data_IF_569474985305
#
_entry.id   IF_569474985305
#
_cell.length_a   1.000
_cell.length_b   1.000
_cell.length_c   1.000
_cell.angle_alpha   90.00
_cell.angle_beta   90.00
_cell.angle_gamma   90.00
#
_symmetry.space_group_name_H-M   'P 1'
#
loop_
_entity.id
_entity.type
_entity.pdbx_description
1 polymer ?
#
# COMPACT_ATOMS: atom_id res chain seq x y z
N UNK A 1 3.32 -34.26 -22.08
CA UNK A 1 3.21 -32.88 -21.94
C UNK A 1 1.61 -32.67 -21.90
N UNK A 2 1.37 -32.21 -20.67
CA UNK A 2 -0.32 -32.01 -20.49
C UNK A 2 -0.57 -30.15 -19.92
N UNK A 3 -0.77 -29.57 -20.50
CA UNK A 3 -1.98 -28.45 -20.42
C UNK A 3 -2.42 -28.32 -19.46
N UNK A 4 -2.48 -28.43 -18.34
CA UNK A 4 -3.41 -27.89 -17.03
C UNK A 4 -4.37 -26.51 -17.61
N UNK A 5 -5.55 -26.77 -17.85
CA UNK A 5 -6.33 -25.75 -17.88
C UNK A 5 -6.22 -24.65 -16.90
N UNK A 6 -6.13 -23.60 -16.92
CA UNK A 6 -6.22 -22.66 -16.21
C UNK A 6 -8.20 -22.13 -16.24
N UNK A 7 -8.58 -22.54 -14.76
CA UNK A 7 -10.11 -22.40 -15.28
C UNK A 7 -9.93 -20.56 -14.31
N UNK A 8 -10.28 -19.71 -15.41
CA UNK A 8 -10.75 -17.98 -15.28
C UNK A 8 -12.15 -18.22 -14.27
N UNK A 9 -12.53 -18.64 -12.73
CA UNK A 9 -13.79 -18.57 -12.51
C UNK A 9 -13.88 -16.46 -13.00
N UNK A 10 -14.68 -16.57 -13.54
CA UNK A 10 -15.33 -14.67 -13.68
C UNK A 10 -16.48 -14.86 -12.39
N UNK A 11 -16.14 -14.14 -11.41
CA UNK A 11 -17.20 -14.08 -10.42
C UNK A 11 -18.24 -12.87 -10.95
N UNK A 12 -19.11 -13.47 -11.46
CA UNK A 12 -20.55 -12.75 -12.02
C UNK A 12 -20.91 -11.68 -10.69
N UNK A 13 -20.64 -10.72 -10.18
CA UNK A 13 -21.17 -9.71 -9.31
C UNK A 13 -22.24 -9.15 -10.14
N UNK A 14 -23.60 -9.20 -8.98
CA UNK A 14 -24.94 -8.85 -9.47
C UNK A 14 -24.55 -7.19 -10.22
N UNK A 15 -25.51 -6.60 -11.27
CA UNK A 15 -25.45 -5.40 -11.33
C UNK A 15 -26.49 -4.81 -10.62
N UNK A 16 -25.65 -4.09 -9.62
CA UNK A 16 -26.63 -3.25 -8.13
C UNK A 16 -26.65 -1.48 -9.12
N UNK A 17 -27.82 -1.52 -9.30
CA UNK A 17 -28.29 -0.08 -9.76
C UNK A 17 -27.51 1.43 -9.78
N UNK A 18 -27.84 1.82 -10.90
CA UNK A 18 -26.88 2.97 -11.34
C UNK A 18 -27.60 4.30 -10.22
N UNK A 19 -27.05 4.51 -9.29
CA UNK A 19 -26.90 5.79 -8.70
C UNK A 19 -25.49 6.17 -9.31
N UNK A 20 -25.18 7.09 -9.86
CA UNK A 20 -24.43 8.37 -10.31
C UNK A 20 -23.26 7.51 -9.25
N UNK A 21 -22.60 7.37 -10.25
CA UNK A 21 -20.82 6.56 -9.99
C UNK A 21 -20.01 7.58 -9.12
N UNK A 22 -20.05 7.44 -8.09
CA UNK A 22 -18.61 8.41 -7.33
C UNK A 22 -17.57 8.28 -7.82
N UNK A 23 -16.52 8.86 -8.22
CA UNK A 23 -15.14 8.82 -8.86
C UNK A 23 -14.56 7.99 -7.95
N UNK A 24 -13.65 7.04 -8.21
CA UNK A 24 -13.11 6.08 -7.04
C UNK A 24 -11.61 6.71 -6.45
N UNK A 25 -11.76 6.71 -5.61
CA UNK A 25 -10.71 7.32 -4.17
C UNK A 25 -10.07 6.01 -3.84
N UNK A 26 -8.51 6.14 -4.29
CA UNK A 26 -7.90 4.81 -3.79
C UNK A 26 -6.57 5.26 -3.45
N UNK A 27 -5.99 4.61 -2.60
CA UNK A 27 -5.28 4.32 -1.78
C UNK A 27 -3.94 4.22 -2.09
N UNK A 28 -4.09 4.41 -3.55
CA UNK A 28 -2.74 3.50 -4.85
C UNK A 28 -2.41 4.77 -5.19
N UNK A 29 -1.13 4.36 -6.16
CA UNK A 29 -0.08 3.79 -6.06
C UNK A 29 1.04 4.23 -4.89
N UNK A 30 0.41 5.79 -4.00
CA UNK A 30 1.18 6.53 -3.29
C UNK A 30 1.02 5.47 -1.63
N UNK A 31 2.24 5.61 -1.00
CA UNK A 31 2.36 5.43 0.55
C UNK A 31 1.15 6.65 1.19
N UNK A 32 1.03 7.52 1.11
CA UNK A 32 0.39 8.17 1.69
C UNK A 32 -1.05 7.78 0.98
N UNK A 33 -1.78 7.57 1.71
CA UNK A 33 -2.95 7.05 1.73
C UNK A 33 -4.53 8.47 1.50
N UNK A 34 -5.03 8.03 0.80
CA UNK A 34 -6.18 9.13 0.78
C UNK A 34 -7.19 9.14 2.02
N UNK A 35 -7.83 10.45 2.31
CA UNK A 35 -8.29 10.20 3.45
C UNK A 35 -9.94 9.92 3.42
N UNK A 36 -10.32 9.93 1.90
CA UNK A 36 -11.73 9.86 1.63
C UNK A 36 -11.81 7.82 1.68
N UNK A 37 -13.34 7.36 2.41
CA UNK A 37 -13.84 5.88 2.12
C UNK A 37 -14.47 5.97 0.99
N UNK A 38 -14.79 4.25 0.54
CA UNK A 38 -15.18 3.87 -0.51
C UNK A 38 -16.72 4.36 -0.58
N UNK A 39 -17.45 5.31 0.66
CA UNK A 39 -18.78 5.38 0.24
C UNK A 39 -19.72 4.03 0.65
N UNK A 40 -20.68 4.10 1.49
CA UNK A 40 -21.81 3.27 2.24
C UNK A 40 -22.49 2.18 1.08
N UNK A 41 -21.75 0.97 1.53
CA UNK A 41 -22.63 -0.12 0.42
C UNK A 41 -21.30 -0.11 -1.01
N UNK A 42 -20.67 0.45 -0.72
CA UNK A 42 -19.36 0.30 -2.26
C UNK A 42 -18.26 -0.92 -1.55
N UNK A 43 -18.02 -1.22 -2.71
CA UNK A 43 -17.03 -2.24 -2.50
C UNK A 43 -15.55 -1.91 -3.27
N UNK A 44 -14.67 -1.67 -2.67
CA UNK A 44 -13.66 -1.28 -4.20
C UNK A 44 -12.51 -2.29 -3.92
N UNK A 45 -11.66 -3.21 -4.44
CA UNK A 45 -10.37 -3.76 -5.22
C UNK A 45 -9.30 -3.06 -5.41
N UNK A 46 -8.16 -2.89 -4.31
CA UNK A 46 -7.01 -2.30 -5.13
C UNK A 46 -5.95 -3.01 -5.01
N UNK A 47 -5.29 -3.89 -6.20
CA UNK A 47 -4.25 -4.98 -6.57
C UNK A 47 -3.24 -4.54 -7.37
N UNK A 48 -2.15 -5.13 -7.20
CA UNK A 48 -0.98 -4.77 -7.98
C UNK A 48 -0.18 -5.75 -8.15
N UNK A 49 0.71 -5.99 -8.80
CA UNK A 49 1.85 -6.34 -8.82
C UNK A 49 3.61 -5.30 -8.64
N UNK A 50 3.75 -6.29 -7.74
CA UNK A 50 5.14 -5.10 -7.11
C UNK A 50 6.37 -5.97 -7.29
N UNK A 51 7.93 -5.34 -7.26
CA UNK A 51 8.75 -5.94 -7.06
C UNK A 51 9.95 -4.90 -6.42
N UNK A 52 10.78 -5.70 -5.52
CA UNK A 52 12.20 -5.03 -5.06
C UNK A 52 13.20 -5.34 -5.01
N UNK A 53 14.37 -4.95 -5.26
CA UNK A 53 15.86 -4.99 -5.70
C UNK A 53 16.75 -4.43 -4.64
N UNK A 54 17.47 -5.11 -4.02
CA UNK A 54 18.26 -4.57 -2.98
C UNK A 54 19.64 -5.47 -3.65
N UNK A 55 20.86 -4.90 -2.94
CA UNK A 55 21.97 -4.98 -3.39
C UNK A 55 23.09 -4.41 -2.01
N UNK A 56 23.41 -5.53 -0.79
CA UNK A 56 24.31 -5.30 0.08
C UNK A 56 24.75 -6.51 0.55
N UNK A 57 26.15 -6.21 0.71
CA UNK A 57 27.41 -7.12 1.52
C UNK A 57 27.86 -8.17 0.54
N UNK A 58 27.64 -7.79 -0.81
CA UNK A 58 27.91 -8.76 -1.58
C UNK A 58 26.49 -9.52 -1.91
N UNK A 59 25.52 -9.55 -1.37
CA UNK A 59 23.95 -10.20 -1.72
C UNK A 59 23.15 -9.46 -2.91
N UNK A 60 22.50 -9.62 -3.39
CA UNK A 60 21.58 -9.52 -4.60
C UNK A 60 19.92 -9.87 -3.84
N UNK A 61 19.21 -9.41 -3.13
CA UNK A 61 17.78 -9.49 -3.32
C UNK A 61 17.12 -9.56 -4.11
N UNK A 62 16.04 -9.51 -4.40
CA UNK A 62 14.95 -9.79 -5.32
C UNK A 62 13.29 -10.25 -4.43
N UNK A 63 12.39 -9.65 -4.49
CA UNK A 63 11.49 -9.57 -3.53
C UNK A 63 10.18 -9.22 -5.07
N UNK A 64 9.25 -10.52 -5.25
CA UNK A 64 7.93 -9.67 -5.86
C UNK A 64 6.67 -10.35 -5.52
N UNK A 65 5.92 -9.36 -4.93
CA UNK A 65 4.47 -9.36 -4.03
C UNK A 65 3.18 -9.12 -5.33
N UNK A 66 2.14 -9.27 -4.22
CA UNK A 66 0.85 -9.34 -5.25
C UNK A 66 0.13 -8.27 -4.44
N UNK A 67 0.37 -7.43 -3.88
CA UNK A 67 -0.51 -6.27 -2.40
C UNK A 67 -1.39 -6.33 -2.96
N UNK A 68 -2.63 -6.29 -2.39
CA UNK A 68 -4.07 -6.43 -2.62
C UNK A 68 -4.88 -5.71 -1.56
N UNK A 69 -5.42 -4.77 -1.41
CA UNK A 69 -6.70 -4.31 -0.50
C UNK A 69 -7.90 -4.58 -0.82
N UNK A 70 -8.62 -4.93 -0.19
CA UNK A 70 -10.10 -4.57 -0.28
C UNK A 70 -11.15 -3.46 0.77
N UNK A 71 -11.51 -3.06 0.08
CA UNK A 71 -12.11 -2.12 0.90
C UNK A 71 -14.03 -2.43 0.71
N UNK A 72 -14.48 -2.40 2.09
CA UNK A 72 -16.41 -2.27 2.16
C UNK A 72 -16.60 -0.86 3.00
N UNK A 73 -17.37 -0.09 2.61
CA UNK A 73 -18.19 1.37 3.03
C UNK A 73 -19.59 0.65 3.66
N UNK A 74 -19.16 0.61 5.41
CA UNK A 74 -20.09 0.32 6.19
C UNK A 74 -21.10 1.98 6.54
N UNK A 75 -20.71 2.87 6.31
CA UNK A 75 -21.56 4.27 6.10
C UNK A 75 -21.05 5.29 4.78
N UNK A 76 -21.06 6.51 4.87
CA UNK A 76 -20.59 7.44 4.52
C UNK A 76 -19.42 8.01 4.74
N UNK A 77 -19.05 7.99 6.24
CA UNK A 77 -17.59 8.11 6.75
C UNK A 77 -16.93 6.73 7.22
N UNK A 78 -17.40 6.02 7.20
CA UNK A 78 -16.71 4.51 7.59
C UNK A 78 -16.23 3.70 6.76
N UNK A 79 -15.32 2.68 6.49
CA UNK A 79 -14.72 1.97 5.77
C UNK A 79 -13.85 0.26 6.20
N UNK A 80 -14.47 -0.61 6.51
CA UNK A 80 -13.58 -1.78 6.97
C UNK A 80 -12.96 -1.95 5.55
N UNK A 81 -11.32 -2.65 5.81
CA UNK A 81 -10.35 -3.03 5.19
C UNK A 81 -9.63 -4.44 5.25
N UNK A 82 -9.83 -5.18 4.25
CA UNK A 82 -7.96 -6.54 4.31
C UNK A 82 -7.41 -6.01 3.46
N UNK A 83 -6.02 -6.17 4.07
CA UNK A 83 -4.46 -5.70 3.26
C UNK A 83 -3.81 -7.46 3.58
N UNK A 84 -3.10 -7.79 2.22
CA UNK A 84 -2.25 -8.51 2.33
C UNK A 84 -1.34 -8.12 1.49
N UNK A 85 0.24 -8.47 1.29
CA UNK A 85 1.35 -8.84 0.52
C UNK A 85 0.94 -9.83 -0.32
N UNK A 86 -0.61 -10.36 -0.68
CA UNK A 86 -0.82 -11.59 -1.05
C UNK A 86 0.49 -12.75 -1.36
N UNK A 87 0.81 -13.00 -2.90
CA UNK A 87 1.98 -13.93 -3.07
C UNK A 87 2.95 -13.20 -3.05
N UNK A 88 4.21 -13.64 -2.15
CA UNK A 88 5.77 -13.50 -2.09
C UNK A 88 5.97 -14.66 -2.77
N UNK A 89 7.51 -13.96 -3.51
CA UNK A 89 8.86 -14.95 -4.15
C UNK A 89 10.08 -13.98 -3.87
N UNK A 90 10.56 -14.21 -2.77
CA UNK A 90 11.83 -13.78 -2.52
C UNK A 90 13.42 -14.53 -3.31
N UNK A 91 14.11 -14.27 -3.79
CA UNK A 91 15.40 -15.04 -3.65
C UNK A 91 16.75 -13.92 -3.88
N UNK A 92 17.54 -14.11 -2.60
CA UNK A 92 18.64 -13.98 -2.81
C UNK A 92 19.72 -14.72 -3.28
N UNK A 93 20.98 -13.69 -3.85
CA UNK A 93 21.79 -14.48 -4.85
C UNK A 93 23.11 -13.73 -4.33
N UNK A 94 24.16 -14.83 -3.99
CA UNK A 94 25.77 -14.62 -3.61
C UNK A 94 25.85 -14.35 -4.69
N UNK A 95 26.70 -12.90 -4.81
CA UNK A 95 27.75 -12.38 -5.93
C UNK A 95 28.81 -12.79 -6.48
N UNK A 96 29.19 -13.44 -4.86
CA UNK A 96 31.01 -13.89 -5.56
C UNK A 96 30.58 -15.87 -6.00
N UNK A 97 30.03 -16.81 -5.10
CA UNK A 97 29.70 -17.84 -6.01
C UNK A 97 28.33 -17.89 -6.70
N UNK A 98 27.77 -16.83 -6.88
CA UNK A 98 26.40 -17.38 -7.63
C UNK A 98 25.25 -18.34 -6.86
N UNK A 99 25.26 -18.88 -6.03
CA UNK A 99 24.45 -19.39 -4.70
C UNK A 99 23.24 -18.82 -4.82
N UNK A 100 22.67 -19.53 -5.48
CA UNK A 100 20.90 -19.08 -5.04
C UNK A 100 19.84 -19.55 -4.10
N UNK A 101 19.28 -19.15 -3.35
CA UNK A 101 18.05 -19.44 -2.44
C UNK A 101 17.16 -18.44 -2.53
N UNK A 102 15.54 -19.20 -2.74
CA UNK A 102 14.65 -18.96 -3.18
C UNK A 102 13.87 -19.51 -2.14
N UNK A 103 12.30 -18.54 -1.83
CA UNK A 103 11.17 -18.78 -1.07
C UNK A 103 9.97 -18.08 -1.87
N UNK A 104 9.29 -18.80 -1.05
CA UNK A 104 7.64 -18.61 -1.62
C UNK A 104 6.56 -18.83 -0.84
N UNK A 105 5.49 -18.02 -0.61
CA UNK A 105 4.51 -17.71 0.08
C UNK A 105 3.64 -16.49 0.04
N UNK A 106 2.67 -16.62 1.16
CA UNK A 106 2.00 -15.61 0.98
C UNK A 106 2.16 -14.65 2.43
N UNK A 107 1.99 -13.24 2.09
CA UNK A 107 1.86 -12.57 3.73
C UNK A 107 1.05 -12.43 4.53
N UNK A 108 1.32 -11.83 5.43
CA UNK A 108 0.08 -11.99 6.22
C UNK A 108 -1.28 -11.13 6.12
N UNK A 109 -2.43 -11.43 6.51
CA UNK A 109 -3.28 -10.04 6.79
C UNK A 109 -3.48 -9.38 7.74
N UNK A 110 -3.54 -8.38 7.07
CA UNK A 110 -3.85 -7.09 8.35
C UNK A 110 -5.91 -6.47 8.18
N UNK A 111 -6.22 -6.29 8.76
CA UNK A 111 -7.81 -6.02 9.05
C UNK A 111 -7.79 -4.74 9.73
N UNK A 112 -8.23 -3.62 8.85
CA UNK A 112 -8.75 -1.77 9.48
C UNK A 112 -9.76 -1.51 9.54
N UNK A 113 -9.69 -0.35 9.65
CA UNK A 113 -11.28 0.38 9.66
C UNK A 113 -10.32 2.16 9.22
N UNK A 114 -11.08 2.99 8.32
CA UNK A 114 -10.80 3.93 8.15
C UNK A 114 -12.44 4.65 8.48
N UNK A 115 -12.03 5.86 8.58
CA UNK A 115 -12.77 6.78 9.60
C UNK A 115 -12.30 8.34 8.41
N UNK A 116 -13.49 8.31 7.74
CA UNK A 116 -13.01 10.00 7.31
C UNK A 116 -14.03 10.90 8.28
N UNK A 117 -13.09 11.91 8.85
CA UNK A 117 -13.11 12.72 9.75
C UNK A 117 -13.67 14.40 9.49
N UNK A 118 -13.54 14.62 8.29
CA UNK A 118 -13.66 15.94 8.06
C UNK A 118 -13.16 16.08 6.63
N UNK A 119 -13.90 16.94 5.25
CA UNK A 119 -13.52 17.55 4.03
C UNK A 119 -13.01 18.43 4.60
N UNK A 120 -12.22 18.82 3.29
CA UNK A 120 -11.14 20.22 3.18
C UNK A 120 -12.26 21.19 3.20
N UNK A 121 -11.68 22.04 3.92
CA UNK A 121 -12.33 23.66 3.48
C UNK A 121 -11.57 25.09 3.82
N UNK A 122 -11.87 25.80 3.03
CA UNK A 122 -10.58 26.88 3.10
C UNK A 122 -9.26 26.54 3.36
N UNK A 123 -8.74 26.89 4.31
CA UNK A 123 -6.96 26.09 4.84
C UNK A 123 -6.98 25.12 5.39
N UNK A 124 -8.07 24.23 6.17
CA UNK A 124 -8.05 23.22 6.62
C UNK A 124 -7.87 22.03 5.63
N UNK A 125 -7.52 20.78 6.11
CA UNK A 125 -7.63 20.09 5.10
C UNK A 125 -8.34 18.85 5.72
N UNK A 126 -8.89 18.16 4.02
CA UNK A 126 -9.16 16.66 4.47
C UNK A 126 -8.83 15.85 5.71
N UNK A 127 -9.46 15.06 6.37
CA UNK A 127 -8.83 14.28 7.84
C UNK A 127 -9.03 12.56 7.77
N UNK A 128 -8.33 11.99 7.28
CA UNK A 128 -8.54 10.49 7.42
C UNK A 128 -8.25 9.62 8.76
N UNK A 129 -8.96 8.57 9.49
CA UNK A 129 -8.11 7.92 10.35
C UNK A 129 -8.64 6.46 10.38
N UNK A 130 -6.90 5.81 10.40
CA UNK A 130 -6.76 4.44 9.87
C UNK A 130 -6.22 3.69 11.52
N UNK A 131 -6.92 2.74 11.33
CA UNK A 131 -6.63 1.93 12.40
C UNK A 131 -6.63 0.13 12.15
N UNK A 132 -5.65 -0.52 12.32
CA UNK A 132 -5.50 -1.98 11.63
C UNK A 132 -4.61 -2.95 12.87
N UNK A 133 -4.97 -4.31 12.52
CA UNK A 133 -4.61 -5.33 13.49
C UNK A 133 -3.99 -6.05 12.12
N UNK A 134 -2.31 -6.34 12.53
CA UNK A 134 -1.85 -7.02 11.78
C UNK A 134 -1.56 -8.49 12.37
N UNK A 135 -2.50 -9.67 11.46
CA UNK A 135 -2.28 -10.52 11.98
C UNK A 135 -1.46 -11.86 11.45
N UNK A 136 -0.65 -12.92 12.43
CA UNK A 136 0.57 -13.81 12.00
C UNK A 136 -0.30 -15.11 10.96
N UNK A 137 -1.01 -14.59 10.21
CA UNK A 137 -1.39 -15.78 9.27
C UNK A 137 -0.69 -15.95 7.97
N UNK A 138 0.46 -15.38 7.56
CA UNK A 138 1.54 -15.64 6.21
C UNK A 138 2.19 -17.17 6.38
N UNK A 139 2.50 -17.41 4.85
CA UNK A 139 3.48 -18.49 5.27
C UNK A 139 4.92 -18.55 6.63
N UNK A 140 5.28 -19.58 6.59
CA UNK A 140 6.42 -19.32 7.49
C UNK A 140 7.44 -18.74 7.24
N UNK A 141 8.15 -18.15 5.69
CA UNK A 141 9.19 -17.44 5.81
C UNK A 141 8.58 -15.87 5.24
N UNK A 142 7.40 -15.84 5.48
CA UNK A 142 6.82 -14.34 5.28
C UNK A 142 5.71 -13.97 6.38
N UNK A 143 6.08 -14.65 7.64
CA UNK A 143 4.69 -14.62 8.80
C UNK A 143 5.56 -13.94 9.94
N UNK A 144 4.73 -13.10 10.46
CA UNK A 144 5.37 -11.85 11.55
C UNK A 144 5.23 -13.70 12.90
N UNK A 145 6.36 -13.04 14.04
CA UNK A 145 6.48 -14.12 14.86
C UNK A 145 5.72 -13.49 15.69
N UNK A 146 4.28 -12.31 15.55
CA UNK A 146 3.10 -12.42 16.50
C UNK A 146 2.18 -10.77 15.38
N UNK A 147 1.36 -10.81 16.30
CA UNK A 147 0.58 -9.54 15.92
C UNK A 147 0.62 -8.16 16.15
N UNK A 148 0.67 -7.48 14.89
CA UNK A 148 0.93 -6.20 15.42
C UNK A 148 -0.19 -4.99 14.93
N UNK A 149 0.17 -3.79 14.82
CA UNK A 149 -1.13 -2.87 14.33
C UNK A 149 -0.56 -1.59 13.93
N UNK A 150 -1.49 -0.83 13.57
CA UNK A 150 -1.03 0.31 13.08
C UNK A 150 -1.98 1.56 13.75
N UNK A 151 -1.90 3.18 13.76
CA UNK A 151 -3.00 4.15 13.69
C UNK A 151 -2.07 5.01 13.13
N UNK A 152 -2.68 5.94 12.06
CA UNK A 152 -2.09 6.77 11.04
C UNK A 152 -3.52 7.53 10.78
N UNK A 153 -3.06 8.73 10.74
CA UNK A 153 -4.15 9.95 10.31
C UNK A 153 -3.40 10.88 9.03
N UNK A 154 -4.22 10.84 7.59
CA UNK A 154 -4.20 10.96 6.49
C UNK A 154 -4.65 12.78 6.74
N UNK A 155 -3.69 13.39 5.89
CA UNK A 155 -4.48 15.02 5.99
C UNK A 155 -4.01 15.57 4.38
N UNK A 156 -5.32 15.97 3.79
CA UNK A 156 -4.95 16.05 2.51
C UNK A 156 -5.27 17.79 2.53
N UNK A 157 -4.35 18.17 1.24
CA UNK A 157 -4.81 19.79 0.98
C UNK A 157 -5.02 19.59 -1.00
N UNK A 158 -6.36 20.30 -1.29
CA UNK A 158 -5.96 20.60 -2.66
C UNK A 158 -5.55 22.40 -2.96
N UNK A 159 -4.42 22.39 -4.01
CA UNK A 159 -3.88 23.39 -3.72
C UNK A 159 -4.36 23.99 -5.07
N UNK A 160 -3.83 25.27 -5.28
CA UNK A 160 -3.74 26.20 -6.61
C UNK A 160 -3.43 25.19 -7.95
N UNK A 161 -3.78 25.36 -9.12
CA UNK A 161 -3.12 24.73 -10.22
C UNK A 161 -3.44 23.35 -10.58
N UNK A 162 -3.95 23.17 -9.53
CA UNK A 162 -4.51 21.07 -9.54
C UNK A 162 -3.40 20.69 -8.52
N UNK A 163 -2.44 21.04 -7.89
CA UNK A 163 -1.33 20.38 -7.08
C UNK A 163 -2.35 20.21 -5.73
N UNK A 164 -1.69 18.81 -5.62
CA UNK A 164 -2.18 18.29 -4.14
C UNK A 164 -0.93 18.43 -2.85
N UNK A 165 -1.64 18.17 -1.64
CA UNK A 165 -0.65 17.90 -0.90
C UNK A 165 -1.10 17.08 0.19
N UNK A 166 -0.39 15.81 0.37
CA UNK A 166 -0.81 14.90 1.22
C UNK A 166 0.07 14.84 2.57
N UNK A 167 -0.29 14.16 3.75
CA UNK A 167 0.76 14.03 4.48
C UNK A 167 0.08 12.85 5.68
N UNK A 168 0.92 11.82 5.89
CA UNK A 168 0.69 10.70 7.16
C UNK A 168 1.54 10.25 8.01
N UNK A 169 1.57 10.92 9.19
CA UNK A 169 1.74 10.78 10.36
C UNK A 169 1.09 9.01 11.09
N UNK A 170 1.92 8.79 11.97
CA UNK A 170 1.15 7.47 12.80
C UNK A 170 2.08 6.62 13.53
N UNK A 171 1.28 5.77 13.87
CA UNK A 171 2.99 4.66 14.70
C UNK A 171 2.04 3.09 14.68
N UNK A 172 3.18 2.36 14.50
CA UNK A 172 3.03 1.05 14.28
C UNK A 172 3.67 0.22 15.96
N UNK A 173 2.85 -0.48 16.03
CA UNK A 173 3.89 -1.92 16.83
C UNK A 173 3.41 -3.35 16.30
N UNK A 174 4.91 -4.18 16.55
CA UNK A 174 5.10 -4.84 15.55
C UNK A 174 6.19 -5.58 16.50
N UNK A 175 6.41 -6.81 16.25
CA UNK A 175 6.99 -8.31 16.71
C UNK A 175 8.36 -8.36 15.35
N UNK A 176 9.51 -8.39 15.72
CA UNK A 176 10.60 -8.42 15.27
C UNK A 176 10.61 -10.16 14.79
N UNK A 177 11.66 -10.77 14.49
CA UNK A 177 12.10 -12.26 13.62
C UNK A 177 12.39 -12.70 15.21
N UNK A 178 12.84 -12.13 16.19
CA UNK A 178 13.32 -12.88 17.58
C UNK A 178 12.62 -12.82 18.41
N UNK A 179 11.32 -12.13 18.28
CA UNK A 179 9.54 -12.65 19.30
C UNK A 179 9.74 -10.84 19.68
N UNK A 180 10.50 -9.83 19.80
CA UNK A 180 11.12 -8.87 20.45
C UNK A 180 9.55 -7.98 19.02
N UNK A 181 8.84 -7.32 21.15
CA UNK A 181 7.75 -6.00 20.34
C UNK A 181 8.60 -5.01 20.41
N UNK A 182 8.38 -4.16 19.67
CA UNK A 182 8.89 -2.72 18.87
C UNK A 182 7.87 -1.78 18.81
N UNK A 183 8.71 -0.70 18.95
CA UNK A 183 7.73 0.38 18.00
C UNK A 183 7.90 1.33 17.16
N UNK A 184 7.53 2.11 15.79
CA UNK A 184 7.78 2.22 14.65
C UNK A 184 6.87 3.84 14.85
N UNK A 185 7.40 4.84 14.30
CA UNK A 185 7.06 5.85 13.81
C UNK A 185 6.70 6.15 12.28
N UNK A 186 5.45 6.30 11.47
CA UNK A 186 5.10 6.15 10.38
C UNK A 186 5.17 7.64 10.04
N UNK A 187 5.64 7.92 8.69
CA UNK A 187 5.58 9.48 8.33
C UNK A 187 5.40 9.41 6.98
N UNK A 188 4.63 9.92 5.96
CA UNK A 188 4.64 10.09 4.53
C UNK A 188 4.14 11.38 3.88
N UNK A 189 4.86 12.10 2.84
CA UNK A 189 4.20 13.75 2.56
C UNK A 189 4.64 12.96 0.92
N UNK A 190 3.46 13.04 0.24
CA UNK A 190 3.37 13.53 -0.88
C UNK A 190 2.79 14.88 -1.89
N UNK A 191 3.52 15.12 -2.94
CA UNK A 191 2.69 15.93 -3.75
C UNK A 191 2.43 15.53 -5.10
N UNK A 192 0.87 15.98 -5.50
CA UNK A 192 0.31 15.77 -6.66
C UNK A 192 0.02 16.65 -7.37
N UNK A 193 0.44 15.95 -8.87
CA UNK A 193 -0.53 17.18 -9.93
C UNK A 193 -1.35 16.46 -10.81
N UNK A 194 -2.38 16.99 -10.79
CA UNK A 194 -3.64 16.64 -11.57
C UNK A 194 -3.11 17.07 -13.14
N UNK A 195 -3.00 16.68 -14.05
CA UNK A 195 -3.00 17.09 -15.54
C UNK A 195 -4.14 17.17 -16.57
N UNK A 196 -5.16 15.97 -16.38
CA UNK A 196 -6.50 16.03 -16.85
C UNK A 196 -6.87 15.36 -15.89
N UNK A 197 -8.90 15.09 -16.08
CA UNK A 197 -9.41 14.39 -14.93
C UNK A 197 -9.24 13.12 -14.88
N UNK A 198 -8.36 12.95 -15.83
CA UNK A 198 -8.09 11.07 -15.84
C UNK A 198 -6.56 11.24 -15.16
N UNK A 199 -6.19 11.80 -15.59
CA UNK A 199 -4.16 11.84 -15.41
C UNK A 199 -3.81 12.76 -14.55
N UNK A 200 -3.24 11.79 -13.56
CA UNK A 200 -2.52 12.45 -12.42
C UNK A 200 -0.93 11.89 -11.92
N UNK A 201 -0.18 12.50 -11.72
CA UNK A 201 1.15 11.89 -11.02
C UNK A 201 1.59 12.59 -9.86
N UNK A 202 2.40 12.13 -8.95
CA UNK A 202 3.10 12.56 -7.79
C UNK A 202 4.43 12.52 -7.58
N UNK A 203 5.25 13.19 -6.49
CA UNK A 203 6.28 12.28 -6.08
C UNK A 203 6.05 12.88 -4.59
N UNK A 204 6.53 11.65 -3.95
CA UNK A 204 6.49 11.28 -2.26
C UNK A 204 7.70 11.34 -1.88
N UNK A 205 8.09 11.34 -0.15
CA UNK A 205 8.40 11.30 0.72
C UNK A 205 8.09 10.64 1.56
N UNK A 206 8.60 9.21 1.71
CA UNK A 206 8.06 8.37 2.79
C UNK A 206 9.17 7.28 4.09
N UNK A 207 8.88 7.59 5.17
CA UNK A 207 9.53 7.54 6.38
C UNK A 207 9.24 5.94 7.28
N UNK A 208 9.91 4.91 8.04
CA UNK A 208 9.63 4.79 9.04
C UNK A 208 10.75 4.61 10.19
N UNK A 209 10.76 4.81 11.30
CA UNK A 209 11.47 5.19 12.46
C UNK A 209 11.39 4.10 13.43
N UNK A 210 11.87 3.05 13.34
CA UNK A 210 11.89 1.87 13.49
C UNK A 210 12.71 2.14 15.57
N UNK A 211 12.05 2.23 16.82
CA UNK A 211 12.31 2.14 17.84
C UNK A 211 12.90 1.30 18.71
N UNK A 212 13.63 0.18 18.32
CA UNK A 212 14.39 -0.85 18.63
C UNK A 212 15.63 -0.42 19.33
N UNK A 213 16.63 -1.22 20.24
CA UNK A 213 17.69 -1.17 20.63
C UNK A 213 18.82 -1.69 19.94
N UNK A 214 18.50 -2.71 19.36
CA UNK A 214 19.26 -3.55 18.35
C UNK A 214 19.20 -3.27 16.75
N UNK A 215 18.15 -3.00 16.28
CA UNK A 215 17.69 -3.36 15.30
C UNK A 215 16.66 -1.88 14.63
N UNK A 216 16.83 -0.84 15.58
CA UNK A 216 16.32 0.72 15.60
C UNK A 216 17.03 1.53 14.70
N UNK A 217 16.64 2.69 14.03
CA UNK A 217 17.12 3.13 12.71
C UNK A 217 15.94 3.71 11.62
N UNK A 218 16.17 4.50 10.86
CA UNK A 218 15.09 5.23 10.12
C UNK A 218 15.11 4.34 8.81
N UNK A 219 14.41 3.34 7.85
CA UNK A 219 13.75 3.08 6.71
C UNK A 219 13.33 4.31 5.99
N UNK A 220 13.77 5.12 4.97
CA UNK A 220 13.27 5.74 3.72
C UNK A 220 13.13 5.78 2.40
N UNK A 221 12.31 6.33 1.89
CA UNK A 221 12.42 6.33 0.26
C UNK A 221 11.87 7.72 -0.44
N UNK A 222 12.03 7.61 -1.54
CA UNK A 222 11.76 8.49 -2.43
C UNK A 222 10.91 7.63 -3.71
N UNK A 223 9.59 8.00 -3.54
CA UNK A 223 8.49 7.59 -4.95
C UNK A 223 7.93 8.74 -5.67
N UNK A 224 7.86 8.38 -6.92
CA UNK A 224 7.36 9.09 -8.12
C UNK A 224 6.38 8.38 -8.49
N UNK A 225 5.16 8.11 -9.19
CA UNK A 225 4.26 7.57 -9.95
C UNK A 225 3.12 8.22 -10.45
N UNK A 226 2.46 7.33 -11.39
CA UNK A 226 1.20 8.41 -12.01
C UNK A 226 0.03 7.00 -11.70
N UNK A 227 -0.73 7.90 -12.09
CA UNK A 227 -2.49 7.31 -12.00
C UNK A 227 -3.37 7.49 -13.35
N UNK A 228 -4.02 6.61 -13.60
CA UNK A 228 -5.02 6.55 -14.73
C UNK A 228 -6.77 6.43 -14.89
N UNK A 229 -7.43 7.35 -14.88
CA UNK A 229 -8.53 6.68 -14.61
C UNK A 229 -9.09 5.85 -16.11
N UNK A 230 -9.16 4.81 -16.17
CA UNK A 230 -9.97 4.47 -17.30
C UNK A 230 -11.20 4.54 -17.10
N UNK A 231 -12.10 4.15 -16.19
CA UNK A 231 -13.35 4.93 -16.31
C UNK A 231 -13.06 5.77 -14.96
N UNK A 232 -14.54 6.51 -14.50
CA UNK A 232 -14.69 7.07 -12.64
C UNK A 232 -14.44 5.87 -12.08
N UNK A 233 -14.87 4.75 -11.99
CA UNK A 233 -14.51 2.90 -10.70
C UNK A 233 -13.58 2.24 -11.17
N UNK A 234 -12.58 2.63 -12.55
CA UNK A 234 -11.08 1.96 -12.68
C UNK A 234 -10.00 2.53 -13.00
N UNK A 235 -9.21 2.35 -11.99
CA UNK A 235 -7.81 3.33 -12.37
C UNK A 235 -6.66 2.04 -12.32
N UNK A 236 -5.55 2.59 -13.40
CA UNK A 236 -4.40 1.80 -13.69
C UNK A 236 -3.76 2.97 -12.86
N UNK A 237 -2.23 2.11 -12.30
CA UNK A 237 -1.25 3.19 -11.67
C UNK A 237 -0.03 2.47 -11.80
N UNK A 238 1.17 3.27 -11.69
CA UNK A 238 2.01 2.98 -11.83
C UNK A 238 3.21 3.75 -10.63
N UNK A 239 4.32 2.88 -9.89
CA UNK A 239 5.16 3.73 -9.55
C UNK A 239 6.70 3.51 -9.29
N UNK A 240 7.32 4.44 -8.99
CA UNK A 240 9.38 3.78 -8.87
C UNK A 240 9.68 4.52 -7.00
N UNK A 241 10.48 3.40 -6.73
CA UNK A 241 10.76 3.87 -5.41
C UNK A 241 12.27 3.79 -5.46
N UNK A 242 12.80 4.67 -4.48
CA UNK A 242 14.07 4.59 -4.52
C UNK A 242 14.59 4.67 -3.00
N UNK A 243 15.22 3.41 -2.63
CA UNK A 243 15.87 3.90 -0.83
C UNK A 243 16.45 5.12 -0.90
N UNK A 244 16.26 5.50 0.13
CA UNK A 244 17.71 6.74 0.64
C UNK A 244 18.65 6.00 2.01
N UNK A 245 18.56 4.85 1.78
CA UNK A 245 19.31 4.38 3.31
C UNK A 245 19.41 3.07 3.17
N UNK A 246 20.30 2.35 3.62
CA UNK A 246 20.71 0.67 3.86
C UNK A 246 19.34 -0.06 4.36
N UNK A 247 18.93 0.26 4.61
CA UNK A 247 17.74 -0.04 5.34
C UNK A 247 16.41 -0.41 4.50
N UNK A 248 16.11 0.23 3.28
CA UNK A 248 15.16 0.72 2.03
C UNK A 248 15.78 -0.54 0.80
N UNK A 249 15.07 -0.51 0.36
CA UNK A 249 15.56 -1.95 -0.84
C UNK A 249 16.07 -0.46 -1.70
N UNK A 250 16.62 -0.17 -2.35
CA UNK A 250 18.01 -0.01 -3.38
C UNK A 250 16.67 0.87 -4.19
N UNK A 251 15.73 -0.47 -4.94
CA UNK A 251 14.54 0.08 -5.87
C UNK A 251 13.69 -0.63 -5.82
N UNK A 252 12.41 -0.36 -5.90
CA UNK A 252 10.98 -0.52 -6.09
C UNK A 252 10.47 -0.39 -7.18
N UNK A 253 9.42 -1.01 -7.13
CA UNK A 253 8.50 -0.70 -8.45
C UNK A 253 6.70 -1.59 -8.37
N UNK A 254 6.18 -0.61 -9.04
CA UNK A 254 4.84 -1.55 -8.59
C UNK A 254 3.78 -1.21 -9.99
N UNK A 255 2.89 -1.95 -10.13
CA UNK A 255 1.66 -1.62 -11.15
C UNK A 255 0.66 -2.30 -10.73
N UNK A 256 -0.80 -1.57 -10.75
CA UNK A 256 -1.43 -0.99 -10.07
C UNK A 256 -2.95 -1.56 -10.89
N UNK A 257 -4.00 -2.09 -9.98
CA UNK A 257 -5.34 -1.63 -10.90
C UNK A 257 -6.44 -1.81 -9.87
N UNK A 258 -7.07 -0.54 -9.72
CA UNK A 258 -8.22 -0.66 -8.58
C UNK A 258 -9.60 -0.24 -9.21
N UNK A 259 -10.65 -1.06 -8.64
CA UNK A 259 -11.89 -1.00 -9.37
C UNK A 259 -13.04 -0.61 -8.39
N UNK A 260 -13.62 0.32 -8.22
CA UNK A 260 -14.96 0.33 -7.67
C UNK A 260 -16.52 0.10 -8.05
N UNK A 261 -17.04 -0.77 -7.37
CA UNK A 261 -18.34 -1.31 -7.32
C UNK A 261 -19.71 -0.54 -6.52
#
# INVERSE_FOLDING_TARGET
>A
MAIKNIVVVLLMLPALGLAAEDEIATDRPDFVESSNVVGKGRFQIETSLAGDRNKAGGIKDKAYATPTLLRYGVSEDWEVRLETAGRIRATSTDTASGARFTESGYGDVSLGVKWHVADERDARPSVGLLAHVDLDTGSAPFRAQGKGGSLRMVTEWELANDFSLGMMPGVAWQVNDDGDRYTSGIFGLVVGKGWTDEFRSFVEYSSEQIAHVRDGGTSSSLNAGVAYLLTKTVQLDTALSRGLNSRTPDWGWTIGLSMKF
#
